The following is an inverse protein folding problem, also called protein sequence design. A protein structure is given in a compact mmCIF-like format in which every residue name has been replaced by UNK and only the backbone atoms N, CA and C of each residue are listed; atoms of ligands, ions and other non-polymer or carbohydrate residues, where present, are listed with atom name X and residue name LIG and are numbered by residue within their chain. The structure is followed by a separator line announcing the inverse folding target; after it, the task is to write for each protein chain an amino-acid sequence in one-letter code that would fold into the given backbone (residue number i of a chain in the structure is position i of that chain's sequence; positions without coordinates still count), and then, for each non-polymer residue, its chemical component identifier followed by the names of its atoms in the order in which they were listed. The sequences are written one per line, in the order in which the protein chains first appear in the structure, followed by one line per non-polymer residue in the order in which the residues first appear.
data_IF_580725164708
#
_entry.id   IF_580725164708
#
_cell.length_a   1.000
_cell.length_b   1.000
_cell.length_c   1.000
_cell.angle_alpha   90.00
_cell.angle_beta   90.00
_cell.angle_gamma   90.00
#
_symmetry.space_group_name_H-M   'P 1'
#
loop_
_entity.id
_entity.type
_entity.pdbx_description
1 polymer ?
#
# COMPACT_ATOMS: atom_id res chain seq x y z
N UNK A 1 7.10 -12.18 3.07
CA UNK A 1 7.10 -13.93 2.80
C UNK A 1 8.32 -14.23 3.06
N UNK A 2 8.38 -15.38 3.69
CA UNK A 2 9.76 -16.15 3.26
C UNK A 2 10.05 -16.38 1.52
N UNK A 3 10.84 -15.94 1.36
CA UNK A 3 11.30 -16.42 -0.13
C UNK A 3 11.57 -17.76 -0.30
N UNK A 4 12.34 -17.90 -1.82
CA UNK A 4 12.73 -19.60 -1.74
C UNK A 4 13.93 -20.21 -1.25
N UNK A 5 14.48 -18.98 -0.14
CA UNK A 5 15.98 -19.38 0.52
C UNK A 5 15.47 -20.42 1.51
N UNK A 6 14.67 -20.09 1.86
CA UNK A 6 13.94 -21.00 3.20
C UNK A 6 12.63 -21.91 2.99
N UNK A 7 13.01 -23.00 3.04
CA UNK A 7 12.11 -24.40 2.17
C UNK A 7 11.24 -24.67 3.48
N UNK A 8 10.08 -24.74 3.48
CA UNK A 8 8.87 -24.81 4.41
C UNK A 8 8.42 -23.49 5.62
N UNK A 9 9.34 -22.24 5.25
CA UNK A 9 9.06 -21.15 5.86
C UNK A 9 8.14 -20.28 4.84
N UNK A 10 6.79 -20.22 5.48
CA UNK A 10 5.69 -19.54 5.17
C UNK A 10 6.13 -17.95 5.23
N UNK A 11 6.55 -17.44 6.26
CA UNK A 11 6.69 -16.20 7.02
C UNK A 11 7.92 -16.26 7.57
N UNK A 12 8.17 -14.90 7.62
CA UNK A 12 9.31 -14.34 8.78
C UNK A 12 8.67 -13.19 9.19
N UNK A 13 8.55 -13.27 10.62
CA UNK A 13 8.22 -11.92 12.06
C UNK A 13 9.68 -11.58 12.02
N UNK A 14 9.63 -10.60 12.82
CA UNK A 14 10.49 -9.87 14.16
C UNK A 14 11.03 -10.51 14.94
N UNK A 15 12.34 -10.82 15.47
CA UNK A 15 12.73 -11.17 16.82
C UNK A 15 11.83 -10.35 17.72
N UNK A 16 11.01 -10.76 18.89
CA UNK A 16 10.13 -10.13 19.65
C UNK A 16 11.03 -10.28 21.59
N UNK A 17 12.13 -10.50 21.30
CA UNK A 17 13.30 -11.02 22.95
C UNK A 17 13.33 -9.75 23.33
N UNK A 18 13.22 -8.87 22.62
CA UNK A 18 13.22 -6.96 22.78
C UNK A 18 12.25 -6.71 23.76
N UNK A 19 10.97 -6.75 23.09
CA UNK A 19 9.32 -6.54 23.95
C UNK A 19 9.39 -7.01 24.74
N UNK A 20 9.42 -9.08 24.94
CA UNK A 20 9.54 -9.63 26.43
C UNK A 20 10.25 -8.73 27.27
N UNK A 21 11.40 -7.88 26.85
CA UNK A 21 12.26 -7.90 27.81
C UNK A 21 11.81 -6.23 28.08
N UNK A 22 11.22 -5.63 27.57
CA UNK A 22 10.49 -4.11 28.35
C UNK A 22 8.62 -4.71 27.97
N UNK A 23 8.46 -5.64 28.01
CA UNK A 23 6.88 -5.64 28.33
C UNK A 23 5.92 -4.85 29.11
N UNK A 24 6.92 -4.81 30.66
CA UNK A 24 5.83 -4.23 31.97
C UNK A 24 6.24 -2.68 32.06
N UNK A 25 6.63 -2.24 30.67
CA UNK A 25 7.36 -0.17 30.88
C UNK A 25 6.65 0.06 29.10
N UNK A 26 6.20 -1.17 28.32
CA UNK A 26 5.30 -0.50 26.78
C UNK A 26 3.97 -0.14 27.41
N UNK A 27 4.00 1.14 27.35
CA UNK A 27 2.58 2.00 27.48
C UNK A 27 1.58 2.01 26.48
N UNK A 28 2.27 1.59 24.57
CA UNK A 28 1.87 1.85 23.72
C UNK A 28 2.24 0.89 22.49
N UNK A 29 1.59 0.71 21.38
CA UNK A 29 2.21 0.83 20.16
C UNK A 29 1.54 1.76 19.36
N UNK A 30 1.88 2.06 18.54
CA UNK A 30 1.59 3.38 17.43
C UNK A 30 1.66 2.49 15.96
N UNK A 31 0.28 2.76 15.67
CA UNK A 31 0.65 2.38 13.61
C UNK A 31 0.52 3.46 12.86
N UNK A 32 1.70 3.61 12.78
CA UNK A 32 1.66 4.61 11.03
C UNK A 32 0.95 4.53 10.16
N UNK A 33 0.99 3.57 9.52
CA UNK A 33 -0.34 3.30 8.41
C UNK A 33 0.33 1.77 8.01
N UNK A 34 -0.92 1.37 7.22
CA UNK A 34 -1.55 -0.49 7.24
C UNK A 34 -0.56 -1.17 6.47
N UNK A 35 1.02 -0.52 6.43
CA UNK A 35 1.49 -1.68 4.94
C UNK A 35 1.70 -2.65 5.76
N UNK A 36 2.11 -3.81 5.52
CA UNK A 36 2.64 -5.39 6.15
C UNK A 36 4.01 -5.32 6.48
N UNK A 37 4.53 -4.75 6.29
CA UNK A 37 5.94 -3.93 7.03
C UNK A 37 5.84 -3.20 8.73
N UNK A 38 4.96 -2.56 8.30
CA UNK A 38 4.40 -1.86 10.03
C UNK A 38 3.71 -2.47 10.47
N UNK A 39 2.76 -2.89 9.95
CA UNK A 39 0.93 -3.47 10.48
C UNK A 39 1.01 -5.01 11.12
N UNK A 40 1.83 -5.40 9.93
CA UNK A 40 1.85 -7.08 9.92
C UNK A 40 2.13 -8.12 10.83
N UNK A 41 2.94 -7.61 11.71
CA UNK A 41 3.58 -8.78 12.37
C UNK A 41 2.70 -8.30 14.01
N UNK A 42 1.99 -7.25 14.09
CA UNK A 42 0.89 -7.04 14.97
C UNK A 42 0.13 -8.46 15.23
N UNK A 43 -0.75 -9.29 14.64
CA UNK A 43 -1.06 -10.54 14.81
C UNK A 43 -0.57 -11.56 15.37
N UNK A 44 0.91 -11.49 14.99
CA UNK A 44 1.85 -12.83 15.12
C UNK A 44 2.14 -12.61 16.77
N UNK A 45 2.17 -11.31 17.16
CA UNK A 45 3.14 -10.67 18.40
C UNK A 45 1.57 -10.12 19.39
N UNK A 46 0.43 -9.98 19.02
CA UNK A 46 -0.76 -10.56 20.01
C UNK A 46 -0.63 -10.78 21.54
N UNK A 47 0.32 -12.13 21.62
CA UNK A 47 0.23 -12.76 22.65
C UNK A 47 1.35 -12.08 23.43
N UNK A 48 1.91 -11.40 22.78
CA UNK A 48 2.95 -10.99 23.57
C UNK A 48 2.71 -9.32 24.03
N UNK A 49 1.72 -8.71 23.52
CA UNK A 49 1.37 -7.14 23.70
C UNK A 49 0.62 -7.05 24.51
N UNK A 50 0.76 -6.22 25.95
CA UNK A 50 -0.01 -6.29 27.04
C UNK A 50 -0.69 -4.62 27.05
N UNK A 51 -0.63 -3.75 26.00
CA UNK A 51 -0.56 -1.90 26.09
C UNK A 51 -1.75 -1.87 24.83
N UNK A 52 -2.12 -1.14 24.43
CA UNK A 52 -3.26 -0.15 23.32
C UNK A 52 -2.26 -0.48 22.32
N UNK A 53 -2.85 -0.73 21.33
CA UNK A 53 -2.40 -0.39 20.17
C UNK A 53 -3.35 0.46 19.18
N UNK A 54 -2.60 1.39 18.62
CA UNK A 54 -2.98 2.59 18.00
C UNK A 54 -3.27 2.87 16.45
N UNK A 55 -4.05 2.78 15.52
CA UNK A 55 -3.98 2.74 14.17
C UNK A 55 -5.29 3.39 13.80
N UNK A 56 -4.90 3.93 12.55
CA UNK A 56 -5.95 4.86 11.83
C UNK A 56 -6.81 4.04 11.55
N UNK A 57 -8.11 4.00 10.54
CA UNK A 57 -9.50 3.61 10.29
C UNK A 57 -9.12 2.01 9.33
N UNK A 58 -8.10 2.84 8.79
CA UNK A 58 -8.21 1.62 7.34
C UNK A 58 -6.89 0.61 8.26
N UNK A 59 -6.13 1.10 8.84
CA UNK A 59 -5.16 0.03 9.45
C UNK A 59 -5.49 -0.79 10.49
N UNK A 60 -6.04 -0.28 11.40
CA UNK A 60 -6.87 -0.61 12.35
C UNK A 60 -8.30 -2.08 11.58
N UNK A 61 -8.46 -1.98 10.63
CA UNK A 61 -9.23 -2.66 9.40
C UNK A 61 -8.60 -4.12 9.19
N UNK A 62 -7.28 -3.43 8.60
CA UNK A 62 -6.53 -4.59 8.17
C UNK A 62 -6.26 -5.62 9.20
N UNK A 63 -5.70 -4.74 10.77
CA UNK A 63 -5.56 -5.70 11.47
C UNK A 63 -6.37 -6.35 12.48
N UNK A 64 -7.50 -5.95 12.05
CA UNK A 64 -8.58 -6.74 12.65
C UNK A 64 -8.80 -7.56 11.87
N UNK A 65 -8.67 -7.70 10.63
CA UNK A 65 -8.79 -8.91 9.68
C UNK A 65 -7.70 -10.06 9.57
N UNK A 66 -6.54 -9.60 10.10
CA UNK A 66 -5.31 -10.10 10.34
C UNK A 66 -5.83 -11.07 11.84
N UNK A 67 -5.62 -10.46 12.90
CA UNK A 67 -6.45 -10.60 14.46
C UNK A 67 -7.42 -12.06 13.83
N UNK A 68 -8.82 -11.76 13.50
CA UNK A 68 -9.57 -12.92 12.83
C UNK A 68 -9.29 -13.88 12.12
N UNK A 69 -8.60 -13.90 11.62
CA UNK A 69 -7.78 -14.97 10.76
C UNK A 69 -6.78 -16.00 12.01
N UNK A 70 -6.35 -15.45 12.84
CA UNK A 70 -5.81 -16.43 13.88
C UNK A 70 -6.78 -16.27 15.04
N UNK A 71 -7.82 -16.12 15.12
CA UNK A 71 -8.40 -16.16 16.20
C UNK A 71 -8.32 -15.48 17.62
N UNK A 72 -7.57 -14.59 17.02
CA UNK A 72 -7.04 -13.17 18.17
C UNK A 72 -7.63 -11.77 18.17
N UNK A 73 -9.01 -12.04 18.16
CA UNK A 73 -9.49 -10.67 17.70
C UNK A 73 -9.72 -9.56 18.87
N UNK A 74 -9.56 -10.69 20.28
CA UNK A 74 -9.73 -10.08 21.61
C UNK A 74 -8.64 -9.97 22.52
N UNK A 75 -7.46 -10.40 21.82
CA UNK A 75 -6.58 -10.29 22.75
C UNK A 75 -5.60 -9.24 22.55
N UNK A 76 -6.10 -8.37 22.05
CA UNK A 76 -5.28 -6.96 22.15
C UNK A 76 -6.70 -5.59 21.75
N UNK A 77 -5.76 -4.73 22.98
CA UNK A 77 -6.66 -3.42 23.01
C UNK A 77 -6.48 -2.28 21.59
N UNK A 78 -7.65 -2.46 20.40
CA UNK A 78 -6.90 -1.91 19.25
C UNK A 78 -7.65 -0.21 18.84
N UNK A 79 -7.11 0.50 19.15
CA UNK A 79 -7.63 1.83 19.41
C UNK A 79 -7.49 2.41 17.80
N UNK A 80 -8.67 3.26 17.56
CA UNK A 80 -8.61 4.03 16.07
C UNK A 80 -8.08 5.62 16.65
N UNK A 81 -7.46 6.45 16.08
CA UNK A 81 -6.77 7.51 15.62
C UNK A 81 -6.90 7.86 14.44
N UNK A 82 -6.56 9.19 14.65
CA UNK A 82 -6.51 9.83 13.69
C UNK A 82 -5.62 11.37 13.60
N UNK A 83 -5.43 12.27 12.72
CA UNK A 83 -4.07 13.03 12.92
C UNK A 83 -4.91 14.74 14.32
N UNK A 84 -6.11 14.83 14.25
CA UNK A 84 -6.99 15.44 15.15
C UNK A 84 -6.68 14.81 16.75
N UNK A 85 -6.29 14.04 17.26
CA UNK A 85 -6.08 12.90 18.38
C UNK A 85 -4.55 13.40 18.93
N UNK A 86 -4.84 13.27 20.27
CA UNK A 86 -3.46 13.60 21.14
C UNK A 86 -3.47 12.52 22.37
N UNK A 87 -2.23 11.71 21.83
CA UNK A 87 -2.21 10.65 22.86
C UNK A 87 -1.21 10.72 23.73
N UNK A 88 -1.50 11.22 25.49
CA UNK A 88 -1.01 10.96 26.31
C UNK A 88 -0.70 9.73 27.36
N UNK A 89 1.00 9.86 27.10
CA UNK A 89 1.40 8.53 27.75
C UNK A 89 1.87 8.83 29.03
N UNK A 90 2.60 8.23 29.76
CA UNK A 90 3.12 8.67 31.14
C UNK A 90 4.12 9.73 30.85
N UNK A 91 5.42 9.41 30.32
CA UNK A 91 6.55 10.53 29.62
C UNK A 91 6.69 11.09 28.21
N UNK A 92 5.43 11.09 27.77
CA UNK A 92 5.48 11.27 26.18
C UNK A 92 3.95 11.60 26.12
N UNK A 93 3.83 12.70 24.66
CA UNK A 93 2.60 13.16 23.90
C UNK A 93 2.99 12.54 23.05
N UNK A 94 1.69 12.05 22.23
CA UNK A 94 1.80 12.07 20.54
C UNK A 94 0.99 12.96 19.94
N UNK A 95 1.30 13.58 18.91
CA UNK A 95 0.52 14.41 17.93
C UNK A 95 0.85 13.44 16.74
N UNK A 96 0.18 13.42 15.55
CA UNK A 96 0.24 13.04 14.31
C UNK A 96 0.00 14.23 13.49
N UNK A 97 0.24 13.92 12.58
CA UNK A 97 0.24 14.90 11.04
C UNK A 97 0.07 14.03 9.87
N UNK A 98 -1.06 13.99 9.56
CA UNK A 98 -1.16 13.59 7.98
C UNK A 98 0.00 13.84 7.20
N UNK A 99 0.02 12.83 6.24
CA UNK A 99 1.06 12.66 4.94
C UNK A 99 0.45 12.01 3.75
N UNK A 100 1.24 11.77 2.62
CA UNK A 100 1.17 11.07 1.71
C UNK A 100 2.06 9.89 1.77
N UNK A 101 1.19 9.01 0.98
CA UNK A 101 2.31 7.72 0.79
C UNK A 101 1.05 6.59 -0.42
N UNK A 102 1.21 5.68 -0.27
CA UNK A 102 1.01 4.61 -1.74
C UNK A 102 -0.34 4.13 -0.71
N UNK A 103 -0.43 3.76 0.69
CA UNK A 103 -1.73 3.60 1.51
C UNK A 103 -2.54 4.54 1.99
N UNK A 104 -3.53 4.16 2.55
CA UNK A 104 -4.39 5.70 3.08
C UNK A 104 -4.09 5.78 4.49
N UNK A 105 -4.49 6.91 4.88
CA UNK A 105 -4.20 7.39 6.45
C UNK A 105 -2.93 7.20 6.84
N UNK A 106 -1.87 7.73 6.02
CA UNK A 106 -0.35 7.14 6.71
C UNK A 106 -0.40 8.50 7.35
N UNK A 107 0.30 8.27 8.53
CA UNK A 107 0.75 9.55 9.77
C UNK A 107 2.37 9.67 9.99
N UNK A 108 2.48 10.74 10.53
CA UNK A 108 3.39 10.67 10.68
C UNK A 108 3.65 11.10 12.54
N UNK A 109 4.34 10.88 13.33
CA UNK A 109 4.53 11.06 14.72
C UNK A 109 5.30 12.08 15.08
N UNK A 110 4.80 13.14 15.94
CA UNK A 110 5.54 13.95 16.90
C UNK A 110 5.09 13.41 18.20
N UNK A 111 6.94 13.04 18.20
CA UNK A 111 6.69 12.28 20.21
C UNK A 111 7.63 13.78 21.44
N UNK A 112 6.31 14.55 21.62
CA UNK A 112 6.98 14.97 22.55
C UNK A 112 7.48 14.96 23.92
N UNK A 113 8.19 14.76 24.26
CA UNK A 113 9.26 14.78 25.87
C UNK A 113 9.67 16.05 26.31
N UNK A 114 9.94 16.04 27.78
CA UNK A 114 10.95 16.84 28.45
C UNK A 114 12.03 17.06 28.03
N UNK A 115 12.61 16.27 27.02
CA UNK A 115 14.00 17.19 26.43
C UNK A 115 13.50 17.44 24.84
N UNK A 116 12.43 17.64 24.42
CA UNK A 116 12.11 18.06 22.80
C UNK A 116 11.89 17.41 22.34
N UNK A 117 11.23 17.71 20.95
CA UNK A 117 10.05 16.96 19.99
C UNK A 117 11.04 15.86 19.25
N UNK A 118 10.70 14.65 19.02
CA UNK A 118 10.84 13.95 18.20
C UNK A 118 10.03 13.64 17.09
N UNK A 119 10.82 13.38 15.64
CA UNK A 119 9.52 13.77 14.86
C UNK A 119 9.63 12.21 13.92
N UNK A 120 8.85 11.42 14.18
CA UNK A 120 8.95 10.04 13.24
C UNK A 120 8.28 10.26 11.59
N UNK A 121 8.62 10.10 10.84
CA UNK A 121 7.93 10.66 9.39
C UNK A 121 7.27 9.39 8.93
N UNK A 122 7.65 8.47 9.62
CA UNK A 122 7.02 7.11 8.79
C UNK A 122 7.48 7.36 7.35
N UNK A 123 6.50 6.06 6.48
CA UNK A 123 6.47 6.39 5.28
C UNK A 123 5.79 7.43 4.57
N UNK A 124 6.48 8.13 3.67
CA UNK A 124 5.65 9.30 3.19
C UNK A 124 6.69 10.00 1.65
N UNK A 125 5.61 10.80 0.93
CA UNK A 125 6.48 10.99 -0.28
C UNK A 125 5.35 12.65 0.05
N UNK A 126 6.00 13.98 -1.02
CA UNK A 126 5.20 15.07 -1.21
C UNK A 126 3.77 14.95 -2.26
N UNK A 127 2.84 14.87 -2.32
CA UNK A 127 1.25 14.72 -3.22
C UNK A 127 1.06 15.72 -3.00
N UNK A 128 1.58 16.92 -3.53
CA UNK A 128 0.41 18.21 -3.47
C UNK A 128 -1.17 18.06 -4.42
N UNK A 129 -1.60 16.85 -4.80
CA UNK A 129 -2.44 16.58 -5.70
C UNK A 129 -3.05 15.26 -5.98
N UNK A 130 -2.92 14.29 -4.42
CA UNK A 130 -3.34 12.88 -3.99
C UNK A 130 -5.16 12.91 -4.71
N UNK A 131 -5.00 11.79 -4.97
CA UNK A 131 -6.47 11.38 -5.76
C UNK A 131 -7.35 10.65 -4.82
N UNK A 132 -6.29 10.70 -3.44
CA UNK A 132 -6.94 9.81 -1.89
C UNK A 132 -6.50 10.63 -0.73
N UNK A 133 -7.36 11.16 0.04
CA UNK A 133 -6.83 11.52 0.91
C UNK A 133 -6.93 13.29 0.97
N UNK A 134 -5.73 13.99 1.70
CA UNK A 134 -5.65 15.81 1.47
C UNK A 134 -4.24 15.85 1.16
N UNK A 135 -4.06 16.22 0.56
CA UNK A 135 -2.61 17.19 -0.04
C UNK A 135 -1.77 17.17 0.92
N UNK A 136 -0.23 16.61 0.56
CA UNK A 136 0.64 16.93 1.62
C UNK A 136 0.65 18.20 2.36
N UNK A 137 0.73 18.40 3.95
CA UNK A 137 0.59 19.93 4.80
C UNK A 137 2.20 19.77 4.86
N UNK A 138 2.85 20.64 4.08
CA UNK A 138 3.97 21.63 4.25
C UNK A 138 3.93 22.23 5.36
N UNK A 139 3.35 23.03 5.90
CA UNK A 139 3.16 23.90 6.76
C UNK A 139 3.19 23.24 7.85
N UNK A 140 2.62 22.14 8.28
CA UNK A 140 2.27 21.10 9.56
C UNK A 140 3.61 21.05 9.94
N UNK A 141 4.59 20.50 8.82
CA UNK A 141 5.97 20.81 9.29
C UNK A 141 6.97 21.66 9.36
N UNK A 142 6.62 22.54 8.75
CA UNK A 142 7.36 23.68 9.05
C UNK A 142 6.95 24.33 10.72
N UNK A 143 6.03 24.42 11.12
CA UNK A 143 5.14 24.83 12.16
C UNK A 143 6.35 23.99 13.25
N UNK A 144 6.44 22.57 13.13
CA UNK A 144 7.15 21.29 13.90
C UNK A 144 8.58 22.13 14.38
N UNK A 145 8.92 22.41 13.27
CA UNK A 145 10.38 22.81 12.72
C UNK A 145 10.61 24.11 13.67
N UNK A 146 9.89 25.14 13.51
CA UNK A 146 9.73 26.31 14.48
C UNK A 146 9.35 26.08 15.81
N UNK A 147 8.82 25.22 16.49
CA UNK A 147 8.88 24.56 17.75
C UNK A 147 10.07 23.60 17.96
N UNK A 148 10.79 23.72 17.06
CA UNK A 148 12.13 23.04 17.63
C UNK A 148 12.21 21.34 17.76
N UNK A 149 12.97 20.86 16.59
CA UNK A 149 12.90 19.07 16.55
C UNK A 149 14.16 18.32 16.86
N UNK A 150 14.41 18.14 17.90
CA UNK A 150 15.52 17.70 18.53
C UNK A 150 16.09 16.31 17.67
N UNK A 151 15.58 15.42 17.12
CA UNK A 151 15.60 14.49 16.38
C UNK A 151 14.47 14.15 15.07
N UNK A 152 15.02 13.78 13.99
CA UNK A 152 14.31 13.25 13.10
C UNK A 152 14.87 11.93 12.36
N UNK A 153 13.43 10.70 12.92
CA UNK A 153 13.83 9.43 12.23
C UNK A 153 12.49 9.51 10.87
N UNK A 154 13.95 9.66 9.90
CA UNK A 154 13.10 9.94 8.22
C UNK A 154 12.96 8.41 7.67
N UNK A 155 12.13 8.47 6.63
CA UNK A 155 12.20 7.75 5.33
C UNK A 155 13.09 7.93 4.69
N UNK A 156 14.54 7.29 4.35
CA UNK A 156 15.19 7.36 3.56
C UNK A 156 15.25 6.57 2.39
N UNK A 157 13.99 5.20 1.98
CA UNK A 157 13.71 4.66 0.94
C UNK A 157 14.60 4.87 -0.32
N UNK A 158 14.28 6.32 -0.86
CA UNK A 158 14.52 6.78 -1.95
C UNK A 158 15.49 7.89 -2.36
N UNK A 159 16.54 7.96 -1.16
CA UNK A 159 17.51 8.71 -0.18
C UNK A 159 18.41 9.15 -2.00
N UNK A 160 18.26 8.34 -2.54
CA UNK A 160 19.57 7.70 -3.98
C UNK A 160 18.70 8.69 -5.21
N UNK A 161 17.71 8.39 -5.15
CA UNK A 161 16.89 8.39 -6.24
C UNK A 161 16.50 10.12 -6.55
N UNK A 162 17.37 10.93 -8.02
CA UNK A 162 17.32 12.42 -8.03
C UNK A 162 15.54 12.64 -8.15
N UNK A 163 15.70 14.05 -7.93
CA UNK A 163 14.43 14.57 -8.40
C UNK A 163 12.64 14.07 -7.22
N UNK A 164 11.54 13.72 -7.71
CA UNK A 164 10.45 13.98 -6.71
C UNK A 164 9.76 12.67 -7.32
N UNK A 165 8.95 12.04 -6.59
CA UNK A 165 8.41 10.95 -6.47
C UNK A 165 7.31 10.62 -7.53
N UNK A 166 6.50 11.74 -7.73
CA UNK A 166 5.38 12.44 -8.82
C UNK A 166 4.59 12.42 -8.18
N UNK A 167 3.26 12.59 -8.81
CA UNK A 167 1.56 12.34 -8.16
C UNK A 167 0.76 11.26 -8.68
N UNK A 168 -0.33 10.87 -7.83
CA UNK A 168 -1.11 9.63 -8.24
C UNK A 168 -2.11 10.30 -9.28
N UNK A 169 -2.09 11.46 -8.98
CA UNK A 169 -3.72 12.26 -10.55
C UNK A 169 -2.52 12.13 -11.39
N UNK A 170 -1.32 12.03 -11.65
CA UNK A 170 -0.71 12.10 -12.87
C UNK A 170 -1.09 10.69 -13.29
N UNK A 171 -0.80 9.43 -12.94
CA UNK A 171 -1.10 8.06 -12.99
C UNK A 171 -2.24 7.95 -13.36
N UNK A 172 -3.37 8.97 -12.82
CA UNK A 172 -4.68 8.74 -13.22
C UNK A 172 -4.62 9.02 -14.58
N UNK A 173 -4.45 10.55 -15.18
CA UNK A 173 -4.27 10.49 -16.32
C UNK A 173 -3.64 9.62 -16.81
N UNK A 174 -2.50 9.16 -16.67
CA UNK A 174 -2.03 8.15 -18.20
C UNK A 174 -2.85 6.71 -18.40
N UNK A 175 -3.03 6.57 -17.20
CA UNK A 175 -4.17 5.17 -17.06
C UNK A 175 -5.11 5.34 -17.98
N UNK A 176 -5.88 6.65 -17.76
CA UNK A 176 -6.75 6.68 -19.09
C UNK A 176 -6.67 6.59 -20.36
N UNK A 177 -5.37 7.88 -20.62
CA UNK A 177 -5.30 7.48 -21.78
C UNK A 177 -4.49 6.16 -22.62
N UNK A 178 -3.88 5.37 -21.51
CA UNK A 178 -3.42 3.54 -21.51
C UNK A 178 -4.69 2.86 -22.19
N UNK A 179 -5.87 2.63 -21.56
CA UNK A 179 -6.58 2.26 -21.36
C UNK A 179 -7.57 2.50 -23.21
N UNK A 180 -7.38 3.69 -23.41
CA UNK A 180 -8.10 4.11 -24.39
C UNK A 180 -7.48 3.65 -25.96
N UNK A 181 -6.09 3.14 -25.48
CA UNK A 181 -5.17 2.84 -26.48
C UNK A 181 -5.56 1.60 -27.05
N UNK A 182 -6.45 0.96 -26.10
CA UNK A 182 -6.38 -0.87 -26.30
C UNK A 182 -7.93 -1.54 -26.21
N UNK A 183 -8.41 -2.13 -27.27
CA UNK A 183 -9.34 -2.77 -27.26
C UNK A 183 -9.70 -4.34 -26.56
N UNK A 184 -8.83 -4.52 -26.67
CA UNK A 184 -8.76 -5.75 -25.94
C UNK A 184 -8.97 -5.64 -24.76
N UNK A 185 -8.62 -7.08 -23.65
CA UNK A 185 -9.28 -6.88 -22.24
C UNK A 185 -6.96 -6.27 -21.84
N UNK A 186 -7.92 -5.74 -20.60
CA UNK A 186 -6.59 -5.42 -19.72
C UNK A 186 -6.00 -5.51 -18.27
N UNK A 187 -5.64 -6.40 -17.97
CA UNK A 187 -5.37 -6.67 -16.68
C UNK A 187 -3.94 -5.89 -16.31
N UNK A 188 -4.26 -4.93 -14.95
CA UNK A 188 -3.85 -4.21 -14.11
C UNK A 188 -3.17 -4.65 -12.82
N UNK A 189 -1.58 -4.76 -12.50
CA UNK A 189 -1.10 -5.34 -11.42
C UNK A 189 -0.58 -4.65 -11.05
N UNK A 190 -1.23 -4.46 -9.82
CA UNK A 190 -0.33 -3.38 -8.37
C UNK A 190 -0.34 -4.03 -7.39
N UNK A 191 0.04 -3.03 -5.92
CA UNK A 191 -0.10 -3.52 -4.80
C UNK A 191 -1.48 -3.63 -3.92
N UNK A 192 -1.89 -4.78 -3.45
CA UNK A 192 -3.11 -4.50 -2.79
C UNK A 192 -3.36 -3.65 -1.76
N UNK A 193 -2.61 -2.76 -1.30
CA UNK A 193 -3.16 -2.01 -0.32
C UNK A 193 -2.66 -0.90 -0.80
N UNK A 194 -2.48 -0.06 -2.00
CA UNK A 194 -2.14 0.95 -3.01
C UNK A 194 -3.71 1.08 -3.34
N UNK A 195 -4.76 1.49 -2.40
CA UNK A 195 -6.20 1.62 -2.68
C UNK A 195 -6.46 3.12 -3.43
N UNK A 196 -5.28 4.28 -3.49
CA UNK A 196 -5.31 5.15 -4.88
C UNK A 196 -5.41 4.93 -5.86
N UNK A 197 -3.95 4.03 -6.48
CA UNK A 197 -3.98 3.06 -7.43
C UNK A 197 -5.24 2.69 -8.48
N UNK A 198 -5.99 1.86 -6.96
CA UNK A 198 -7.10 1.46 -7.96
C UNK A 198 -8.28 1.89 -7.77
N UNK A 199 -8.53 3.12 -6.90
CA UNK A 199 -9.49 4.42 -7.31
C UNK A 199 -8.97 5.06 -8.73
N UNK A 200 -7.79 5.31 -9.35
CA UNK A 200 -7.42 5.34 -10.45
C UNK A 200 -7.53 4.52 -11.40
N UNK A 201 -7.51 3.52 -11.16
CA UNK A 201 -7.58 2.30 -12.58
C UNK A 201 -9.40 2.51 -12.67
N UNK A 202 -10.28 2.14 -11.43
CA UNK A 202 -11.80 2.39 -11.25
C UNK A 202 -12.23 4.01 -11.86
N UNK A 203 -11.44 4.95 -11.92
CA UNK A 203 -12.07 5.96 -12.91
C UNK A 203 -11.15 5.88 -14.20
N UNK A 204 -10.40 5.98 -14.46
CA UNK A 204 -9.93 5.20 -15.75
C UNK A 204 -10.77 3.86 -16.67
N UNK A 205 -11.28 2.97 -15.88
CA UNK A 205 -12.24 1.88 -16.42
C UNK A 205 -13.72 2.54 -16.48
N UNK A 206 -14.20 3.44 -16.15
CA UNK A 206 -16.04 4.17 -16.28
C UNK A 206 -15.31 4.98 -16.83
N UNK A 207 -14.05 5.86 -17.72
CA UNK A 207 -14.11 6.83 -18.53
C UNK A 207 -14.39 6.11 -20.23
N UNK A 208 -13.62 4.75 -20.37
CA UNK A 208 -13.36 3.92 -21.15
C UNK A 208 -14.90 2.78 -21.09
N UNK A 209 -15.72 2.91 -20.44
CA UNK A 209 -17.03 2.23 -19.99
C UNK A 209 -16.84 1.04 -20.07
N UNK A 210 -15.56 0.61 -18.94
CA UNK A 210 -15.02 -0.78 -19.03
C UNK A 210 -16.01 -1.45 -17.62
N UNK A 211 -16.06 -2.85 -17.32
CA UNK A 211 -16.17 -3.11 -16.07
C UNK A 211 -14.63 -3.78 -15.39
N UNK A 212 -14.85 -4.05 -14.02
CA UNK A 212 -13.55 -4.50 -13.48
C UNK A 212 -14.16 -5.51 -12.45
N UNK A 213 -12.87 -6.61 -12.67
CA UNK A 213 -13.17 -7.83 -11.62
C UNK A 213 -11.49 -7.74 -10.86
N UNK A 214 -12.02 -8.10 -9.47
CA UNK A 214 -11.05 -7.98 -8.57
C UNK A 214 -10.64 -9.38 -8.29
N UNK A 215 -9.33 -9.73 -9.08
CA UNK A 215 -8.66 -10.96 -8.59
C UNK A 215 -7.82 -11.03 -7.50
N UNK A 216 -7.39 -12.12 -6.78
CA UNK A 216 -6.80 -12.19 -5.46
C UNK A 216 -7.43 -11.72 -4.34
N UNK A 217 -6.92 -13.05 -3.13
CA UNK A 217 -7.67 -12.92 -1.58
C UNK A 217 -7.18 -11.33 -1.01
N UNK A 218 -5.70 -11.03 -0.96
CA UNK A 218 -5.32 -9.92 -0.47
C UNK A 218 -6.17 -8.78 -1.22
N UNK A 219 -6.39 -8.17 -2.28
CA UNK A 219 -6.98 -7.46 -3.38
C UNK A 219 -8.60 -7.44 -2.76
N UNK A 220 -9.06 -8.32 -2.34
CA UNK A 220 -10.30 -7.99 -2.22
C UNK A 220 -10.42 -7.74 -0.63
N UNK A 221 -10.12 -8.33 0.05
CA UNK A 221 -9.92 -7.96 1.36
C UNK A 221 -9.69 -6.61 1.97
N UNK A 222 -8.63 -5.82 0.80
CA UNK A 222 -7.86 -4.41 1.45
C UNK A 222 -9.16 -3.40 0.08
N UNK A 223 -9.96 -4.07 -0.85
CA UNK A 223 -10.92 -3.05 -0.99
C UNK A 223 -12.13 -3.22 -0.17
N UNK A 224 -12.36 -4.09 0.40
CA UNK A 224 -13.57 -4.48 1.30
C UNK A 224 -12.73 -3.39 2.83
N UNK A 225 -11.83 -3.56 3.18
CA UNK A 225 -11.47 -2.48 4.60
C UNK A 225 -11.82 -1.46 3.77
N UNK A 226 -11.47 -0.60 2.34
CA UNK A 226 -11.66 0.56 2.02
C UNK A 226 -12.79 0.71 1.88
N UNK A 227 -13.70 0.45 1.44
CA UNK A 227 -15.61 0.43 1.44
C UNK A 227 -15.72 0.76 3.28
N UNK A 228 -15.22 -0.26 3.63
CA UNK A 228 -15.65 -0.05 5.60
C UNK A 228 -15.19 1.13 6.11
N UNK A 229 -14.29 1.33 5.18
CA UNK A 229 -13.53 2.99 5.89
C UNK A 229 -14.43 4.53 5.55
N UNK A 230 -14.85 3.74 4.48
CA UNK A 230 -15.20 5.09 3.22
C UNK A 230 -14.58 6.01 2.36
N UNK A 231 -13.34 4.94 2.41
CA UNK A 231 -12.86 5.29 1.05
C UNK A 231 -13.06 5.41 -0.07
N UNK A 232 -13.76 4.21 -0.33
CA UNK A 232 -14.39 4.18 -1.66
C UNK A 232 -15.52 3.74 -1.46
N UNK A 233 -16.46 4.40 -2.59
CA UNK A 233 -18.32 4.22 -2.51
C UNK A 233 -18.12 2.49 -3.38
N UNK A 234 -19.07 2.12 -2.34
CA UNK A 234 -19.57 0.42 -2.96
C UNK A 234 -20.70 0.96 -4.05
N UNK A 235 -20.13 1.26 -5.20
CA UNK A 235 -21.40 1.55 -6.60
C UNK A 235 -21.18 0.31 -7.25
N UNK A 236 -21.33 -1.05 -7.02
CA UNK A 236 -21.52 -2.25 -7.78
C UNK A 236 -20.16 -2.04 -9.14
N UNK A 237 -19.29 -1.52 -8.98
CA UNK A 237 -18.60 -1.84 -10.12
C UNK A 237 -17.47 -2.84 -10.60
N UNK A 238 -17.47 -3.37 -9.54
CA UNK A 238 -16.62 -4.59 -9.06
C UNK A 238 -17.74 -6.03 -9.55
N UNK A 239 -17.22 -6.67 -10.54
CA UNK A 239 -17.81 -7.75 -10.63
C UNK A 239 -17.08 -9.12 -10.41
N UNK A 240 -17.96 -10.44 -10.13
CA UNK A 240 -17.62 -11.71 -10.05
C UNK A 240 -16.47 -11.67 -10.63
N UNK A 241 -15.43 -12.87 -10.13
CA UNK A 241 -14.73 -13.81 -11.40
C UNK A 241 -15.39 -14.08 -12.65
N UNK A 242 -16.68 -15.30 -11.94
CA UNK A 242 -17.81 -16.13 -12.94
C UNK A 242 -18.63 -14.63 -14.03
N UNK A 243 -19.25 -13.40 -13.56
CA UNK A 243 -19.27 -12.59 -14.45
C UNK A 243 -18.03 -11.70 -15.62
N UNK A 244 -17.24 -11.90 -15.11
CA UNK A 244 -15.88 -11.57 -15.86
C UNK A 244 -15.30 -12.72 -16.84
N UNK A 245 -15.66 -13.62 -16.82
CA UNK A 245 -15.82 -14.54 -17.93
C UNK A 245 -16.46 -14.36 -19.03
N UNK A 246 -17.75 -13.76 -19.15
CA UNK A 246 -18.72 -14.29 -19.65
C UNK A 246 -18.92 -12.05 -20.21
N UNK A 247 -17.76 -11.38 -19.62
CA UNK A 247 -17.91 -10.12 -20.81
C UNK A 247 -17.12 -9.93 -22.07
N UNK A 248 -17.62 -9.22 -22.74
CA UNK A 248 -16.41 -9.08 -23.84
C UNK A 248 -14.93 -8.96 -23.71
N UNK A 249 -14.21 -9.07 -24.04
CA UNK A 249 -12.55 -8.46 -23.71
C UNK A 249 -12.72 -6.76 -23.57
N UNK A 250 -13.01 -6.56 -24.50
CA UNK A 250 -12.90 -4.46 -24.52
C UNK A 250 -13.68 -3.75 -23.39
N UNK A 251 -14.90 -5.01 -23.16
CA UNK A 251 -15.48 -4.24 -22.03
C UNK A 251 -14.78 -4.27 -20.31
N UNK A 252 -13.67 -5.40 -19.89
CA UNK A 252 -13.05 -6.17 -19.12
C UNK A 252 -11.95 -5.15 -18.90
N UNK A 253 -11.69 -4.56 -17.71
CA UNK A 253 -10.49 -4.50 -16.78
C UNK A 253 -10.45 -5.70 -15.64
N UNK A 254 -9.48 -5.66 -15.65
CA UNK A 254 -8.90 -7.01 -14.18
C UNK A 254 -8.11 -6.37 -13.38
N UNK A 255 -7.96 -6.41 -12.41
CA UNK A 255 -7.43 -5.82 -11.08
C UNK A 255 -6.47 -6.78 -10.47
N UNK A 256 -5.30 -7.13 -10.18
CA UNK A 256 -5.05 -8.61 -9.60
C UNK A 256 -3.62 -8.30 -8.97
N UNK A 257 -3.55 -9.22 -8.26
CA UNK A 257 -2.46 -9.32 -7.16
C UNK A 257 -0.82 -10.12 -8.13
N UNK A 258 0.20 -9.51 -7.66
CA UNK A 258 1.00 -10.73 -8.60
C UNK A 258 2.71 -9.64 -9.18
N UNK A 259 2.35 -8.51 -8.84
CA UNK A 259 3.03 -7.04 -9.37
C UNK A 259 5.46 -7.50 -9.31
N UNK A 260 4.88 -8.47 -7.71
CA UNK A 260 6.14 -8.94 -7.92
C UNK A 260 6.61 -10.14 -8.32
N UNK A 261 5.91 -10.97 -9.52
CA UNK A 261 5.96 -12.22 -9.74
C UNK A 261 5.80 -13.37 -8.64
N UNK A 262 5.34 -13.39 -7.61
CA UNK A 262 4.86 -14.05 -6.78
C UNK A 262 4.35 -15.39 -7.05
N UNK A 263 4.93 -16.83 -6.84
CA UNK A 263 4.18 -18.06 -7.35
C UNK A 263 2.62 -18.20 -6.67
N UNK A 264 2.03 -17.66 -5.82
CA UNK A 264 1.02 -17.84 -5.46
C UNK A 264 -0.40 -16.89 -6.00
N UNK A 265 -0.07 -15.68 -6.18
CA UNK A 265 -0.71 -14.83 -7.04
C UNK A 265 -1.52 -14.88 -7.98
N UNK A 266 -2.35 -13.63 -8.63
CA UNK A 266 -3.48 -13.84 -9.36
C UNK A 266 -2.69 -13.99 -10.64
N UNK A 267 -1.79 -12.60 -10.84
CA UNK A 267 -1.66 -12.64 -12.55
C UNK A 267 -0.48 -14.14 -12.46
N UNK A 268 0.28 -14.66 -11.51
CA UNK A 268 1.24 -15.79 -11.46
C UNK A 268 0.11 -16.98 -12.05
N UNK A 269 -0.86 -17.54 -11.72
CA UNK A 269 -1.76 -18.35 -11.83
C UNK A 269 -2.67 -18.20 -13.71
N UNK A 270 -2.88 -16.77 -13.75
CA UNK A 270 -3.42 -16.83 -14.75
C UNK A 270 -2.50 -16.73 -15.98
N UNK A 271 -0.99 -16.01 -15.72
CA UNK A 271 -0.01 -16.36 -16.20
C UNK A 271 0.25 -18.14 -17.16
N UNK A 272 0.50 -18.35 -16.19
CA UNK A 272 0.40 -20.15 -16.40
C UNK A 272 -0.86 -21.27 -16.65
N UNK A 273 -1.66 -20.09 -17.23
CA UNK A 273 -3.36 -20.84 -17.37
C UNK A 273 -3.62 -21.98 -16.25
N UNK A 274 -3.47 -21.89 -15.09
CA UNK A 274 -3.86 -22.60 -13.66
C UNK A 274 -5.06 -20.96 -13.32
N UNK A 275 -5.30 -20.94 -13.62
CA UNK A 275 -6.57 -19.59 -12.67
C UNK A 275 -7.64 -20.50 -13.56
N UNK A 276 -9.24 -20.82 -12.55
CA UNK A 276 -10.44 -21.26 -13.10
C UNK A 276 -11.01 -20.51 -14.28
N UNK A 277 -11.27 -19.32 -14.10
CA UNK A 277 -11.95 -18.37 -14.61
C UNK A 277 -11.45 -17.65 -15.64
N UNK A 278 -10.25 -17.09 -15.30
CA UNK A 278 -9.67 -16.33 -16.30
C UNK A 278 -8.07 -16.82 -17.33
N UNK A 279 -8.18 -16.31 -18.41
CA UNK A 279 -7.07 -17.04 -18.90
C UNK A 279 -6.53 -15.97 -20.15
N UNK A 280 -5.37 -15.32 -20.58
CA UNK A 280 -5.16 -14.55 -21.33
C UNK A 280 -5.05 -15.10 -22.78
N UNK A 281 -5.18 -14.51 -23.41
CA UNK A 281 -5.25 -14.35 -25.09
C UNK A 281 -4.34 -13.62 -25.75
N UNK A 282 -3.62 -13.79 -26.96
CA UNK A 282 -2.79 -13.31 -27.69
C UNK A 282 -3.57 -11.39 -27.85
N UNK A 283 -3.02 -10.95 -27.81
CA UNK A 283 -3.16 -9.26 -27.56
C UNK A 283 -3.75 -8.85 -26.68
N UNK A 284 -4.19 -9.74 -25.26
CA UNK A 284 -4.53 -9.23 -24.12
C UNK A 284 -3.29 -8.01 -23.65
N UNK A 285 -3.70 -6.91 -22.72
CA UNK A 285 -2.64 -6.46 -22.20
C UNK A 285 -2.45 -6.61 -20.83
N UNK A 286 -1.18 -6.56 -20.04
CA UNK A 286 -1.01 -6.81 -18.91
C UNK A 286 -0.10 -5.31 -18.72
N UNK A 287 -0.68 -4.62 -18.02
CA UNK A 287 0.11 -3.43 -16.68
C UNK A 287 0.57 -3.80 -15.80
N UNK A 288 1.96 -3.29 -15.38
CA UNK A 288 2.69 -3.36 -14.07
C UNK A 288 2.51 -1.85 -13.53
N UNK A 289 1.75 -1.62 -12.55
CA UNK A 289 1.36 -0.62 -12.01
C UNK A 289 1.94 -0.34 -10.82
N UNK A 290 3.30 -1.19 -10.88
CA UNK A 290 4.10 -0.84 -9.50
C UNK A 290 6.06 -0.98 -9.85
N UNK A 291 6.16 -0.42 -8.62
CA UNK A 291 7.97 -0.73 -8.83
C UNK A 291 8.10 -2.28 -8.41
N UNK A 292 9.59 -2.99 -9.09
CA UNK A 292 9.85 -3.72 -8.92
C UNK A 292 10.99 -3.73 -7.82
N UNK A 293 10.76 -4.36 -6.65
CA UNK A 293 11.09 -4.20 -5.18
C UNK A 293 12.28 -5.17 -5.66
N UNK A 294 13.74 -4.81 -5.36
CA UNK A 294 14.90 -5.22 -5.03
C UNK A 294 14.97 -6.84 -4.65
N UNK A 295 15.33 -7.16 -5.20
CA UNK A 295 15.61 -9.22 -5.19
C UNK A 295 14.59 -9.87 -5.44
N UNK A 296 13.57 -9.36 -5.76
CA UNK A 296 12.36 -9.87 -7.31
C UNK A 296 12.25 -10.08 -8.51
N UNK A 297 13.39 -9.54 -9.07
CA UNK A 297 13.50 -9.36 -10.47
C UNK A 297 13.80 -10.36 -10.83
N UNK A 298 14.45 -11.69 -10.88
CA UNK A 298 14.14 -12.26 -11.53
C UNK A 298 13.05 -12.83 -11.53
N UNK A 299 12.01 -13.32 -10.64
CA UNK A 299 10.68 -13.54 -11.03
C UNK A 299 9.84 -12.89 -11.20
N UNK A 300 9.45 -11.58 -11.16
CA UNK A 300 9.57 -10.19 -12.30
C UNK A 300 9.52 -10.78 -13.72
N UNK A 301 10.65 -10.91 -13.85
CA UNK A 301 11.44 -10.85 -15.60
C UNK A 301 10.98 -12.54 -16.11
N UNK A 302 11.08 -13.34 -15.21
CA UNK A 302 10.73 -14.99 -15.56
C UNK A 302 8.85 -15.08 -15.61
N UNK A 303 7.91 -13.79 -15.05
CA UNK A 303 6.60 -13.91 -15.26
C UNK A 303 6.60 -12.59 -16.79
N UNK A 304 7.54 -11.75 -16.95
CA UNK A 304 7.05 -11.14 -17.68
C UNK A 304 7.94 -12.09 -19.14
N UNK A 305 8.41 -12.80 -19.35
CA UNK A 305 9.22 -13.39 -19.98
C UNK A 305 7.75 -14.53 -20.68
N UNK A 306 7.49 -14.90 -20.02
CA UNK A 306 6.18 -16.07 -19.78
C UNK A 306 4.87 -15.24 -20.41
N UNK A 307 4.49 -13.97 -20.29
CA UNK A 307 3.40 -13.62 -20.97
C UNK A 307 3.79 -12.47 -21.88
N UNK A 308 5.12 -12.72 -22.51
CA UNK A 308 5.46 -12.22 -23.42
C UNK A 308 5.65 -13.42 -24.69
N UNK A 309 6.13 -14.38 -24.44
CA UNK A 309 5.65 -15.77 -25.36
C UNK A 309 4.23 -16.19 -25.73
N UNK A 310 3.51 -15.57 -24.69
CA UNK A 310 2.12 -16.16 -25.13
C UNK A 310 1.22 -14.78 -26.40
N UNK A 311 2.53 -13.96 -26.18
CA UNK A 311 2.17 -12.75 -27.47
C UNK A 311 1.28 -11.70 -26.53
N UNK A 312 1.17 -11.41 -24.99
CA UNK A 312 0.57 -10.74 -24.78
C UNK A 312 1.05 -9.50 -24.05
N UNK A 313 0.81 -8.21 -24.75
CA UNK A 313 1.45 -7.06 -24.45
C UNK A 313 2.03 -6.55 -23.32
N UNK A 314 2.90 -5.88 -23.00
CA UNK A 314 2.87 -5.64 -21.47
C UNK A 314 3.46 -4.57 -21.68
N UNK A 315 3.00 -3.37 -20.09
CA UNK A 315 3.09 -2.06 -20.13
C UNK A 315 4.13 -1.92 -18.72
N UNK A 316 4.90 -1.23 -18.82
CA UNK A 316 5.94 -0.77 -17.12
C UNK A 316 5.91 0.54 -16.82
N UNK A 317 6.44 0.53 -15.84
CA UNK A 317 6.64 2.58 -15.64
C UNK A 317 8.01 2.97 -16.05
N UNK A 318 8.43 1.83 -17.01
CA UNK A 318 9.48 2.65 -18.20
C UNK A 318 8.92 3.06 -19.61
N UNK A 319 7.42 2.37 -19.66
CA UNK A 319 6.99 2.45 -21.25
C UNK A 319 6.11 3.84 -20.79
N UNK A 320 5.44 3.98 -19.87
CA UNK A 320 4.03 4.98 -19.81
C UNK A 320 3.98 5.42 -18.12
N UNK A 321 3.55 6.53 -17.63
CA UNK A 321 3.51 6.83 -16.44
C UNK A 321 2.69 6.03 -15.73
N UNK A 322 2.55 4.82 -15.47
CA UNK A 322 1.79 4.18 -14.91
C UNK A 322 1.96 3.43 -13.28
N UNK A 323 3.12 4.28 -12.68
CA UNK A 323 3.54 4.07 -11.70
C UNK A 323 4.17 5.24 -10.98
N UNK A 324 3.92 5.40 -9.55
CA UNK A 324 4.63 6.62 -9.18
C UNK A 324 5.26 5.88 -7.58
N UNK A 325 6.38 6.49 -6.50
CA UNK A 325 6.87 5.86 -5.44
C UNK A 325 5.46 6.35 -4.52
N UNK A 326 5.63 5.42 -3.52
CA UNK A 326 5.23 5.75 -2.20
C UNK A 326 5.77 6.56 -1.40
N UNK A 327 7.45 6.75 -1.74
CA UNK A 327 8.47 7.00 -1.06
C UNK A 327 8.77 8.40 -1.44
N UNK A 328 9.37 9.63 -0.78
CA UNK A 328 9.96 10.63 -1.16
C UNK A 328 11.34 10.25 -2.01
N UNK A 329 11.82 11.07 -2.87
CA UNK A 329 12.87 11.22 -3.39
C UNK A 329 13.66 12.13 -3.32
N UNK A 330 15.04 12.21 -3.19
CA UNK A 330 15.99 12.91 -2.55
C UNK A 330 15.38 14.60 -2.37
N UNK A 331 15.41 15.15 -3.36
CA UNK A 331 14.76 16.73 -2.99
C UNK A 331 13.84 16.53 -2.41
N UNK A 332 12.51 15.71 -2.14
CA UNK A 332 11.72 15.82 -1.16
C UNK A 332 12.33 15.56 0.29
N UNK A 333 13.25 14.14 0.30
CA UNK A 333 13.81 14.09 1.96
C UNK A 333 14.71 15.63 2.39
N UNK A 334 15.11 16.12 1.74
CA UNK A 334 16.11 17.26 1.50
C UNK A 334 14.98 18.24 2.05
N UNK A 335 13.80 18.88 1.35
CA UNK A 335 12.96 20.07 1.77
C UNK A 335 12.86 19.12 3.71
N UNK A 336 11.58 18.24 3.24
CA UNK A 336 11.93 17.81 4.80
C UNK A 336 12.65 18.07 6.01
N UNK A 337 13.65 17.37 5.74
CA UNK A 337 14.94 18.09 6.52
C UNK A 337 15.65 19.68 6.82
N UNK A 338 15.13 20.54 6.12
CA UNK A 338 15.37 22.04 5.67
C UNK A 338 13.87 22.71 6.49
N UNK A 339 12.76 21.57 6.87
CA UNK A 339 11.49 21.81 7.24
C UNK A 339 11.73 21.70 8.98
N UNK A 340 12.41 20.78 9.24
CA UNK A 340 12.61 20.43 11.08
C UNK A 340 13.69 20.57 11.36
#
# INVERSE_FOLDING_TARGET
FADEQFPGVDLLVPKIKFTEEIKDNLEAVIISHGHEDHAGAVAYLADHIKCPVYASSFAKLLIQNRLKEFGKLDTIDLIEFDSSNNISLNNFNLRFIDTTHSIPQPQAIVIETSYGNLLHTADWKIDNNPTLGEPFSKNSFINLGNEGVLALIGDSTNADVPGYSGSESEVREELQKVFSRYINRIVVTCFSSNIARIINIVYAAKKNNRKIALIGRSMKKNIEAAIKSGLIDDNNIFISEEEASLIPKENLIIICTGSQGEKRSALYRIAYNSHRNIHLEKDDVVIFSSRDIPGNEKSINALKNLLTRQKIEIITADDDLVHVSGHGHAEEIKQMYNWT
#
